data_IF_636496746614
#
_entry.id   IF_636496746614
#
_cell.length_a   1.000
_cell.length_b   1.000
_cell.length_c   1.000
_cell.angle_alpha   90.00
_cell.angle_beta   90.00
_cell.angle_gamma   90.00
#
_symmetry.space_group_name_H-M   'P 1'
#
loop_
_entity.id
_entity.type
_entity.pdbx_description
1 polymer ?
#
# COMPACT_ATOMS: atom_id res chain seq x y z
N UNK A 1 -25.45 53.07 -3.73
CA UNK A 1 -25.99 54.53 -3.71
C UNK A 1 -26.95 54.31 -3.44
N UNK A 2 -27.49 54.57 -1.65
CA UNK A 2 -28.53 54.57 -1.56
C UNK A 2 -28.82 55.79 -0.90
N UNK A 3 -30.61 56.38 -1.62
CA UNK A 3 -31.51 57.06 -1.44
C UNK A 3 -32.72 56.32 -1.15
N UNK A 4 -33.71 57.38 -0.07
CA UNK A 4 -33.13 58.08 0.65
C UNK A 4 -35.24 58.05 0.82
N UNK A 5 -35.80 58.56 2.27
CA UNK A 5 -36.96 59.43 2.43
C UNK A 5 -37.78 58.43 3.24
N UNK A 6 -37.88 59.58 4.57
CA UNK A 6 -39.23 59.32 4.93
C UNK A 6 -40.32 59.62 4.65
N UNK A 7 -41.53 59.32 5.20
CA UNK A 7 -43.33 59.93 5.66
C UNK A 7 -43.90 59.75 6.29
N UNK A 8 -44.53 60.23 7.03
CA UNK A 8 -45.13 60.22 7.96
C UNK A 8 -46.74 60.58 7.76
N UNK A 9 -47.65 59.53 8.26
CA UNK A 9 -48.84 60.02 8.09
C UNK A 9 -49.36 59.35 9.12
N UNK A 10 -50.54 59.46 10.18
CA UNK A 10 -51.32 59.13 11.28
C UNK A 10 -52.18 58.61 10.94
N UNK A 11 -52.38 57.46 11.35
CA UNK A 11 -54.36 57.07 11.52
C UNK A 11 -53.85 55.93 12.39
N UNK A 12 -55.04 56.18 13.41
CA UNK A 12 -55.50 55.09 14.59
C UNK A 12 -56.06 53.87 14.30
N UNK A 13 -56.24 52.58 14.68
CA UNK A 13 -56.61 51.27 13.80
C UNK A 13 -57.93 50.56 13.66
N UNK A 14 -57.83 49.96 13.01
CA UNK A 14 -58.59 49.43 12.47
C UNK A 14 -58.49 47.91 12.89
N UNK A 15 -58.65 46.97 13.53
CA UNK A 15 -58.47 45.69 14.48
C UNK A 15 -59.11 44.67 12.99
N UNK A 16 -58.19 44.35 12.03
CA UNK A 16 -58.66 43.38 11.32
C UNK A 16 -57.78 41.86 12.26
N UNK A 17 -58.44 41.17 12.95
CA UNK A 17 -57.49 39.56 12.98
C UNK A 17 -57.02 39.44 12.07
N UNK A 18 -55.82 39.33 11.77
CA UNK A 18 -54.88 38.98 10.70
C UNK A 18 -54.91 37.42 11.42
N UNK A 19 -55.58 36.42 11.03
CA UNK A 19 -54.63 35.11 11.12
C UNK A 19 -53.29 34.97 11.10
N UNK A 20 -52.17 34.80 11.71
CA UNK A 20 -50.51 34.52 11.20
C UNK A 20 -50.82 33.74 10.25
N UNK A 21 -50.90 33.54 8.94
CA UNK A 21 -50.16 32.81 7.55
C UNK A 21 -48.69 32.02 8.12
N UNK A 22 -49.02 30.75 8.98
CA UNK A 22 -47.94 30.11 8.87
C UNK A 22 -47.07 29.75 8.05
N UNK A 23 -45.88 30.69 8.39
CA UNK A 23 -44.90 30.45 6.78
C UNK A 23 -44.36 28.83 7.12
N UNK A 24 -45.25 28.42 6.28
CA UNK A 24 -44.41 27.03 5.63
C UNK A 24 -43.32 27.06 5.07
N UNK A 25 -42.27 27.14 6.70
CA UNK A 25 -40.32 26.61 6.33
C UNK A 25 -40.76 25.27 5.36
N UNK A 26 -40.63 25.40 4.22
CA UNK A 26 -40.45 24.61 3.24
C UNK A 26 -38.97 24.37 3.74
N UNK A 27 -38.54 23.64 4.17
CA UNK A 27 -37.31 22.29 4.89
C UNK A 27 -36.77 21.98 3.05
N UNK A 28 -35.64 23.38 2.65
CA UNK A 28 -35.30 22.59 1.43
C UNK A 28 -34.29 21.87 2.02
N UNK A 29 -34.74 20.92 1.24
CA UNK A 29 -34.45 19.48 0.81
C UNK A 29 -32.99 19.71 0.51
N UNK A 30 -31.72 19.62 1.18
CA UNK A 30 -30.48 20.15 0.65
C UNK A 30 -30.26 18.90 -0.63
N UNK A 31 -29.71 19.31 -1.73
CA UNK A 31 -29.54 18.86 -2.80
C UNK A 31 -28.60 17.43 -3.05
N UNK A 32 -27.88 17.31 -1.76
CA UNK A 32 -27.51 16.29 -1.60
C UNK A 32 -27.90 14.93 -0.58
N UNK A 33 -29.06 15.41 0.27
CA UNK A 33 -29.69 14.65 1.04
C UNK A 33 -30.74 13.52 0.70
N UNK A 34 -31.29 13.89 -1.20
CA UNK A 34 -31.16 12.85 -1.90
C UNK A 34 -30.45 11.53 -2.05
N UNK A 35 -29.73 11.61 -2.25
CA UNK A 35 -28.34 10.40 -2.24
C UNK A 35 -27.69 10.34 -1.06
N UNK A 36 -28.14 10.87 0.08
CA UNK A 36 -27.01 10.62 1.39
C UNK A 36 -27.05 9.18 1.49
N UNK A 37 -28.40 8.55 2.00
CA UNK A 37 -28.59 7.58 1.71
C UNK A 37 -27.20 6.26 1.58
N UNK A 38 -27.12 6.59 0.23
CA UNK A 38 -25.77 5.50 -0.40
C UNK A 38 -24.53 5.45 0.53
N UNK A 39 -24.33 6.40 1.24
CA UNK A 39 -23.00 6.05 1.95
C UNK A 39 -23.51 5.27 3.24
N UNK A 40 -24.54 4.56 3.51
CA UNK A 40 -24.61 3.59 4.17
C UNK A 40 -24.68 2.24 4.07
N UNK A 41 -24.61 2.08 2.78
CA UNK A 41 -23.01 0.89 1.78
C UNK A 41 -21.87 0.81 2.42
N UNK A 42 -21.52 1.90 2.66
CA UNK A 42 -19.90 1.66 3.53
C UNK A 42 -19.72 0.77 4.05
N UNK A 43 -18.71 -0.15 4.41
CA UNK A 43 -18.80 -1.68 5.26
C UNK A 43 -17.46 -0.68 6.14
N UNK A 44 -17.74 -0.86 7.60
CA UNK A 44 -16.88 -0.43 8.70
C UNK A 44 -15.87 -1.74 8.64
N UNK A 45 -14.40 -1.03 8.55
CA UNK A 45 -13.03 -2.38 8.25
C UNK A 45 -12.63 -1.65 9.19
N UNK A 46 -12.72 -1.51 10.00
CA UNK A 46 -11.88 -1.42 11.56
C UNK A 46 -11.12 -2.54 12.05
N UNK A 47 -9.81 -2.64 12.34
CA UNK A 47 -9.09 -3.36 12.84
C UNK A 47 -9.31 -3.72 14.18
N UNK A 48 -9.09 -5.32 14.86
CA UNK A 48 -8.98 -5.18 15.87
C UNK A 48 -8.54 -4.33 16.46
N UNK A 49 -8.68 -4.41 18.03
CA UNK A 49 -7.80 -3.26 18.90
C UNK A 49 -7.01 -4.59 19.55
N UNK A 50 -5.82 -3.89 20.26
CA UNK A 50 -4.88 -4.39 20.53
C UNK A 50 -4.29 -5.77 19.65
N UNK A 51 -4.23 -5.83 18.64
CA UNK A 51 -3.42 -6.46 17.76
C UNK A 51 -2.47 -5.40 16.63
N UNK A 52 -1.31 -6.37 16.29
CA UNK A 52 -0.18 -5.46 15.42
C UNK A 52 -1.00 -5.83 13.83
N UNK A 53 -1.07 -4.85 13.43
CA UNK A 53 -1.89 -4.29 11.98
C UNK A 53 -0.24 -4.37 11.19
N UNK A 54 -0.24 -5.70 10.15
CA UNK A 54 0.65 -5.75 8.83
C UNK A 54 -0.10 -5.61 7.79
N UNK A 55 0.37 -4.57 7.06
CA UNK A 55 0.13 -4.16 5.74
C UNK A 55 1.42 -4.61 4.41
N UNK A 56 0.90 -5.65 3.93
CA UNK A 56 1.83 -6.43 2.90
C UNK A 56 2.01 -5.57 1.61
N UNK A 57 2.49 -4.96 0.94
CA UNK A 57 2.75 -4.53 -0.22
C UNK A 57 3.44 -5.91 -1.14
N UNK A 58 3.00 -6.05 -2.31
CA UNK A 58 3.66 -6.91 -3.34
C UNK A 58 3.68 -6.30 -4.77
N UNK A 59 4.56 -6.49 -5.54
CA UNK A 59 4.94 -6.10 -7.17
C UNK A 59 3.99 -6.81 -7.60
N UNK A 60 3.10 -6.06 -8.33
CA UNK A 60 1.74 -6.44 -9.49
C UNK A 60 3.06 -6.86 -10.68
N UNK A 61 2.76 -8.01 -11.19
CA UNK A 61 3.41 -8.84 -12.46
C UNK A 61 4.70 -8.43 -12.55
N UNK A 62 5.61 -8.13 -11.42
CA UNK A 62 6.91 -7.88 -11.33
C UNK A 62 8.23 -8.71 -11.36
N UNK A 63 7.89 -9.96 -12.11
CA UNK A 63 8.70 -10.67 -13.11
C UNK A 63 8.36 -10.04 -14.66
N UNK A 64 7.65 -9.91 -15.03
CA UNK A 64 7.54 -9.04 -16.63
C UNK A 64 7.89 -7.79 -16.28
N UNK A 65 7.92 -6.85 -15.59
CA UNK A 65 8.58 -5.28 -14.90
C UNK A 65 10.22 -6.04 -14.73
N UNK A 66 10.40 -6.63 -14.32
CA UNK A 66 12.11 -6.51 -14.42
C UNK A 66 12.57 -7.35 -15.64
N UNK A 67 11.67 -7.74 -16.32
CA UNK A 67 12.34 -8.42 -17.56
C UNK A 67 12.31 -6.82 -18.30
N UNK A 68 11.14 -6.31 -18.38
CA UNK A 68 11.07 -5.22 -19.55
C UNK A 68 12.52 -3.83 -18.94
N UNK A 69 12.63 -3.85 -17.42
CA UNK A 69 13.42 -2.79 -17.41
C UNK A 69 14.71 -3.60 -17.23
N UNK A 70 15.30 -4.97 -17.77
CA UNK A 70 16.45 -5.53 -17.51
C UNK A 70 17.37 -5.50 -16.31
N UNK A 71 16.54 -6.11 -15.21
CA UNK A 71 17.03 -6.33 -13.56
C UNK A 71 18.37 -6.97 -14.09
N UNK A 72 19.15 -7.17 -13.32
CA UNK A 72 20.14 -7.95 -13.00
C UNK A 72 19.45 -9.17 -11.99
N UNK A 73 20.36 -10.33 -12.45
CA UNK A 73 19.65 -11.41 -12.26
C UNK A 73 20.86 -12.35 -11.36
N UNK A 74 21.14 -13.20 -10.12
CA UNK A 74 19.44 -13.29 -9.36
C UNK A 74 19.14 -11.97 -8.33
N UNK A 75 19.57 -11.02 -8.65
CA UNK A 75 19.67 -9.74 -7.20
C UNK A 75 19.97 -8.39 -8.09
N UNK A 76 18.83 -7.39 -7.86
CA UNK A 76 19.35 -6.08 -8.97
C UNK A 76 19.44 -4.88 -7.25
N UNK A 77 20.98 -4.76 -7.32
CA UNK A 77 20.91 -3.61 -6.10
C UNK A 77 20.47 -2.70 -6.12
N UNK A 78 20.17 -2.18 -7.39
CA UNK A 78 19.03 -0.63 -8.14
C UNK A 78 17.92 -0.69 -7.64
N UNK A 79 17.40 -1.88 -7.92
CA UNK A 79 15.57 -2.01 -7.75
C UNK A 79 15.26 -2.79 -6.22
N UNK A 80 16.42 -3.11 -5.27
CA UNK A 80 16.54 -3.48 -4.06
C UNK A 80 16.30 -2.29 -2.81
N UNK A 81 17.09 -1.11 -3.44
CA UNK A 81 17.46 -0.16 -2.99
C UNK A 81 16.36 1.11 -3.71
N UNK A 82 15.83 0.96 -4.37
CA UNK A 82 14.53 1.56 -4.97
C UNK A 82 13.38 1.67 -3.96
N UNK A 83 13.70 0.10 -3.82
CA UNK A 83 12.16 -0.44 -2.90
C UNK A 83 12.23 0.06 -0.89
N UNK A 84 13.81 -0.30 -0.77
CA UNK A 84 13.69 0.17 0.56
C UNK A 84 14.01 1.73 0.96
N UNK A 85 14.38 2.66 -0.28
CA UNK A 85 14.35 4.06 0.13
C UNK A 85 12.64 4.82 -0.36
N UNK A 86 11.61 3.65 -0.88
CA UNK A 86 10.52 3.84 -0.90
C UNK A 86 9.74 3.38 0.46
N UNK A 87 10.27 2.32 0.94
CA UNK A 87 9.37 1.93 2.13
C UNK A 87 10.06 2.86 3.27
N UNK A 88 11.62 3.05 3.05
CA UNK A 88 11.41 4.50 3.80
C UNK A 88 10.77 5.70 3.68
N UNK A 89 10.45 6.07 2.72
CA UNK A 89 9.51 7.62 2.89
C UNK A 89 8.29 6.83 3.14
N UNK A 90 7.68 5.69 3.47
CA UNK A 90 6.55 5.40 4.10
C UNK A 90 6.64 5.11 5.37
N UNK A 91 7.80 4.92 6.08
CA UNK A 91 8.13 5.05 7.51
C UNK A 91 8.40 6.58 7.62
N UNK A 92 8.62 7.30 7.15
CA UNK A 92 8.60 8.79 7.35
C UNK A 92 7.52 9.98 7.08
N UNK A 93 6.99 9.36 6.24
CA UNK A 93 5.84 10.03 6.04
C UNK A 93 4.42 9.55 7.31
N UNK A 94 4.45 7.96 7.28
CA UNK A 94 3.20 7.77 8.36
C UNK A 94 3.55 7.34 9.37
N UNK A 95 2.90 7.49 10.32
CA UNK A 95 2.81 7.32 11.76
C UNK A 95 2.58 5.82 12.02
N UNK A 96 3.19 5.44 13.44
CA UNK A 96 2.78 4.34 14.37
C UNK A 96 3.75 3.04 13.33
N UNK A 97 4.06 3.42 12.59
CA UNK A 97 4.90 2.10 11.29
C UNK A 97 6.17 1.74 12.71
N UNK A 98 6.36 0.60 13.13
CA UNK A 98 7.40 0.08 14.58
C UNK A 98 8.67 -0.84 13.51
N UNK A 99 8.45 -1.16 12.50
CA UNK A 99 9.42 -2.13 11.57
C UNK A 99 8.88 -2.71 10.22
N UNK A 100 9.82 -1.97 8.93
CA UNK A 100 9.45 -2.88 8.07
C UNK A 100 10.48 -3.58 7.53
N UNK A 101 9.88 -5.05 6.98
CA UNK A 101 10.81 -5.94 6.51
C UNK A 101 10.56 -6.13 4.80
N UNK A 102 11.71 -6.01 3.97
CA UNK A 102 11.33 -6.22 2.44
C UNK A 102 12.21 -7.51 2.24
N UNK A 103 11.74 -8.06 0.66
CA UNK A 103 12.57 -9.19 0.04
C UNK A 103 11.61 -9.16 -1.01
N UNK A 104 12.57 -9.30 -2.48
CA UNK A 104 12.19 -8.83 -3.45
C UNK A 104 11.55 -7.84 -4.08
N UNK A 105 10.18 -8.35 -4.35
CA UNK A 105 9.41 -7.10 -5.04
C UNK A 105 8.02 -6.83 -3.70
N UNK A 106 8.54 -7.85 -2.33
CA UNK A 106 7.70 -7.73 -0.96
C UNK A 106 8.19 -6.94 0.13
N UNK A 107 6.88 -5.74 0.66
CA UNK A 107 7.17 -5.20 1.65
C UNK A 107 6.15 -5.37 3.03
N UNK A 108 6.67 -5.30 3.99
CA UNK A 108 5.41 -5.63 5.04
C UNK A 108 5.77 -4.56 6.06
N UNK A 109 4.96 -3.61 6.25
CA UNK A 109 5.15 -2.56 7.58
C UNK A 109 4.45 -2.86 8.65
N UNK A 110 4.27 -2.93 9.62
CA UNK A 110 4.18 -3.57 11.28
C UNK A 110 3.20 -2.06 11.45
N UNK A 111 2.60 -1.30 12.13
CA UNK A 111 2.19 -0.99 12.58
C UNK A 111 1.43 -1.09 14.32
N UNK A 112 1.86 -0.50 15.38
CA UNK A 112 2.04 -1.08 16.62
C UNK A 112 0.78 -1.13 17.42
N UNK A 113 0.55 -1.95 17.95
CA UNK A 113 -0.69 -2.51 18.62
C UNK A 113 -1.70 -1.33 19.08
N UNK A 114 -0.96 -0.59 19.93
CA UNK A 114 -2.15 0.43 20.18
C UNK A 114 -2.35 1.71 19.24
N UNK A 115 -1.62 1.49 17.73
CA UNK A 115 -2.40 2.63 17.03
C UNK A 115 -4.26 3.24 16.83
N UNK A 116 -4.14 4.00 17.07
CA UNK A 116 -5.89 4.67 16.66
C UNK A 116 -5.67 5.46 15.33
N UNK A 117 -4.80 5.49 14.33
CA UNK A 117 -4.46 5.85 13.77
C UNK A 117 -5.55 5.83 12.25
N UNK A 118 -6.28 6.60 11.24
CA UNK A 118 -7.44 6.52 11.10
C UNK A 118 -8.54 5.65 11.55
N UNK A 119 -9.01 5.65 12.78
CA UNK A 119 -9.38 4.95 13.61
C UNK A 119 -9.41 3.67 13.12
N UNK A 120 -8.26 2.66 13.12
CA UNK A 120 -7.59 1.73 12.78
C UNK A 120 -8.34 0.89 11.39
N UNK A 121 -8.98 1.59 10.69
CA UNK A 121 -9.81 1.09 9.21
C UNK A 121 -8.45 0.89 8.47
N UNK A 122 -8.88 -0.52 7.57
CA UNK A 122 -8.09 -1.40 7.40
C UNK A 122 -8.06 -0.69 5.92
N UNK A 123 -8.49 -0.27 5.30
CA UNK A 123 -9.22 0.26 3.60
C UNK A 123 -8.20 1.58 3.48
N UNK A 124 -8.07 2.40 4.88
CA UNK A 124 -7.02 3.71 4.92
C UNK A 124 -5.65 3.59 5.07
N UNK A 125 -5.31 2.45 6.19
CA UNK A 125 -3.97 2.04 6.00
C UNK A 125 -3.64 1.23 5.01
N UNK A 126 -4.37 0.80 4.65
CA UNK A 126 -3.64 -0.02 3.00
C UNK A 126 -3.18 1.01 1.79
N UNK A 127 -4.49 1.97 1.54
CA UNK A 127 -3.92 2.86 0.49
C UNK A 127 -3.26 3.72 0.82
N UNK A 128 -3.20 4.05 1.67
CA UNK A 128 -2.00 5.11 2.59
C UNK A 128 -0.82 4.70 1.92
N UNK A 129 -0.66 3.40 3.01
CA UNK A 129 0.72 2.60 2.78
C UNK A 129 1.07 2.57 0.97
N UNK A 130 -0.04 1.93 0.03
CA UNK A 130 -0.06 1.45 -1.13
C UNK A 130 0.41 2.80 -1.92
N UNK A 131 -0.29 3.76 -1.95
CA UNK A 131 -0.22 5.14 -2.47
C UNK A 131 1.10 6.03 -2.66
N UNK A 132 1.69 5.83 -0.87
CA UNK A 132 3.24 6.50 -0.69
C UNK A 132 4.05 5.69 -1.18
N UNK A 133 4.03 4.52 -0.98
CA UNK A 133 4.95 3.55 -1.47
C UNK A 133 4.91 3.38 -3.57
N UNK A 134 3.93 3.61 -3.80
CA UNK A 134 4.07 2.97 -5.16
C UNK A 134 4.39 5.07 -5.85
N UNK A 135 3.96 6.14 -4.94
CA UNK A 135 4.49 7.02 -5.58
C UNK A 135 5.74 7.84 -5.76
N UNK A 136 6.36 7.15 -4.46
CA UNK A 136 7.91 6.99 -3.47
C UNK A 136 9.25 6.25 -4.76
N UNK A 137 8.22 5.11 -5.03
CA UNK A 137 8.83 4.21 -6.46
C UNK A 137 9.16 5.05 -7.42
N UNK A 138 7.89 5.61 -8.13
CA UNK A 138 7.99 6.30 -9.56
C UNK A 138 8.82 7.57 -9.38
N UNK A 139 8.52 8.01 -7.76
CA UNK A 139 9.66 9.52 -7.73
C UNK A 139 10.92 9.44 -7.24
N UNK A 140 11.82 7.76 -6.65
CA UNK A 140 12.66 7.94 -6.53
C UNK A 140 13.52 7.26 -7.61
N UNK A 141 13.21 6.59 -8.62
CA UNK A 141 13.27 5.61 -9.72
C UNK A 141 14.59 6.66 -10.40
N UNK A 142 14.79 7.64 -10.57
CA UNK A 142 15.63 8.12 -11.24
C UNK A 142 16.86 8.05 -10.62
N UNK A 143 17.06 8.19 -9.42
CA UNK A 143 17.90 8.16 -7.98
C UNK A 143 18.92 6.39 -8.06
N UNK A 144 17.99 5.43 -8.60
CA UNK A 144 18.81 4.37 -8.99
C UNK A 144 18.94 3.69 -10.67
N UNK A 145 17.84 4.29 -10.75
CA UNK A 145 18.18 3.79 -12.83
C UNK A 145 18.43 5.46 -13.13
N UNK A 146 19.47 5.73 -13.30
CA UNK A 146 20.32 6.74 -14.08
C UNK A 146 20.17 6.43 -15.53
N UNK A 147 20.39 5.41 -16.02
CA UNK A 147 20.25 5.86 -18.06
C UNK A 147 18.91 4.96 -18.13
N UNK A 148 18.10 4.25 -16.86
CA UNK A 148 17.24 3.33 -17.42
C UNK A 148 16.15 4.07 -17.35
N UNK A 149 15.16 4.51 -18.22
CA UNK A 149 13.55 5.30 -17.89
C UNK A 149 12.78 4.05 -17.75
N UNK A 150 12.05 4.79 -16.84
CA UNK A 150 10.47 4.21 -16.20
C UNK A 150 9.79 3.85 -17.60
N UNK A 151 9.53 2.63 -18.07
CA UNK A 151 8.42 2.44 -19.45
C UNK A 151 7.31 2.50 -18.95
N UNK A 152 7.09 2.04 -17.60
CA UNK A 152 5.74 2.54 -17.52
C UNK A 152 5.37 2.22 -15.37
N UNK A 153 4.30 2.81 -15.07
CA UNK A 153 3.95 3.17 -14.20
C UNK A 153 3.94 1.57 -13.13
N UNK A 154 4.59 1.59 -11.90
CA UNK A 154 4.56 0.11 -11.69
C UNK A 154 3.34 0.33 -10.82
N UNK A 155 2.89 -0.77 -10.21
CA UNK A 155 1.13 -1.11 -9.34
C UNK A 155 1.92 -2.04 -7.88
N UNK A 156 1.53 -2.01 -6.81
CA UNK A 156 1.33 -2.68 -5.68
C UNK A 156 0.17 -3.81 -5.53
N UNK A 157 0.02 -4.49 -5.07
CA UNK A 157 -1.15 -5.38 -4.32
C UNK A 157 -0.85 -5.18 -2.80
N UNK A 158 -1.93 -4.79 -2.18
CA UNK A 158 -2.00 -4.62 -0.80
C UNK A 158 -3.00 -5.37 0.03
N UNK A 159 -2.37 -6.09 1.49
CA UNK A 159 -3.06 -6.64 2.37
C UNK A 159 -3.36 -6.43 3.36
N UNK A 160 -4.14 -6.27 3.91
CA UNK A 160 -3.81 -6.06 6.12
C UNK A 160 -3.84 -7.40 6.86
N UNK A 161 -3.36 -7.91 7.64
CA UNK A 161 -3.58 -8.93 8.52
C UNK A 161 -2.84 -8.43 9.91
N UNK A 162 -4.03 -8.45 10.53
CA UNK A 162 -3.89 -8.50 12.12
C UNK A 162 -3.21 -9.80 13.10
N UNK A 163 -2.15 -9.67 13.47
CA UNK A 163 -1.72 -10.63 14.84
C UNK A 163 -1.93 -10.15 15.74
N UNK A 164 -2.31 -10.80 16.80
CA UNK A 164 -2.48 -10.76 18.32
C UNK A 164 -1.40 -10.67 19.01
N UNK A 165 -0.37 -11.01 19.09
CA UNK A 165 0.47 -11.34 20.20
C UNK A 165 1.73 -11.01 19.51
N UNK A 166 2.98 -10.97 20.13
CA UNK A 166 4.35 -10.72 19.87
C UNK A 166 4.76 -11.90 19.30
N UNK A 167 4.29 -13.05 19.35
CA UNK A 167 4.63 -14.60 18.90
C UNK A 167 3.85 -14.25 17.81
N UNK A 168 2.89 -14.26 17.55
CA UNK A 168 2.89 -14.17 15.81
C UNK A 168 3.11 -13.39 14.81
N UNK A 169 3.63 -11.96 15.21
CA UNK A 169 3.97 -11.38 14.69
C UNK A 169 6.00 -12.00 14.28
N UNK A 170 6.54 -11.92 15.20
CA UNK A 170 7.71 -12.69 15.10
C UNK A 170 7.41 -13.81 14.36
N UNK A 171 6.87 -14.70 14.30
CA UNK A 171 6.87 -15.83 13.40
C UNK A 171 6.77 -15.62 12.10
N UNK A 172 5.40 -14.35 11.75
CA UNK A 172 5.60 -14.02 10.68
C UNK A 172 6.45 -13.34 9.47
N UNK A 173 7.12 -12.40 10.94
CA UNK A 173 8.99 -11.69 10.31
C UNK A 173 9.53 -12.88 10.13
N UNK A 174 9.56 -14.10 10.66
CA UNK A 174 10.97 -15.36 10.31
C UNK A 174 10.16 -15.87 9.26
N UNK A 175 8.94 -16.21 8.99
CA UNK A 175 8.70 -16.97 7.96
C UNK A 175 9.16 -16.16 6.47
N UNK A 176 8.54 -14.82 6.63
CA UNK A 176 9.17 -13.89 5.39
C UNK A 176 10.40 -14.03 5.37
N UNK A 177 11.53 -14.33 6.06
CA UNK A 177 12.52 -14.24 6.15
C UNK A 177 13.35 -15.08 5.61
N UNK A 178 12.35 -16.48 6.11
CA UNK A 178 12.68 -18.01 5.54
C UNK A 178 12.51 -18.25 4.07
N UNK A 179 11.15 -17.53 3.38
CA UNK A 179 11.25 -17.43 2.32
C UNK A 179 12.19 -16.72 1.64
N UNK A 180 12.86 -15.83 1.53
CA UNK A 180 14.09 -15.08 1.69
C UNK A 180 14.90 -15.73 1.37
N UNK A 181 15.29 -16.57 2.40
CA UNK A 181 16.36 -17.51 2.58
C UNK A 181 16.17 -18.72 0.92
N UNK A 182 15.26 -19.17 1.34
CA UNK A 182 14.99 -20.63 0.25
C UNK A 182 14.91 -19.87 -1.11
N UNK A 183 13.66 -18.66 -1.41
CA UNK A 183 14.10 -18.06 -2.67
C UNK A 183 15.40 -17.58 -3.42
N UNK A 184 16.03 -16.95 -2.69
CA UNK A 184 17.61 -16.09 -2.93
C UNK A 184 18.69 -17.49 -3.13
N UNK A 185 18.69 -18.89 -2.57
CA UNK A 185 18.93 -19.58 -2.47
C UNK A 185 18.85 -20.64 -4.22
N UNK A 186 17.77 -20.34 -4.39
CA UNK A 186 16.90 -20.96 -5.53
C UNK A 186 17.62 -20.26 -6.34
N UNK A 187 17.10 -18.92 -6.31
CA UNK A 187 17.49 -18.04 -7.17
C UNK A 187 18.66 -17.82 -8.43
N UNK A 188 19.56 -17.85 -7.34
CA UNK A 188 21.50 -17.63 -7.39
C UNK A 188 21.86 -18.94 -8.16
N UNK A 189 21.49 -20.07 -7.33
CA UNK A 189 22.14 -21.17 -8.41
C UNK A 189 21.59 -21.76 -9.75
N UNK A 190 19.71 -21.65 -9.55
CA UNK A 190 19.45 -21.39 -10.75
C UNK A 190 20.18 -20.04 -11.77
N UNK A 191 20.39 -19.06 -11.71
CA UNK A 191 20.83 -17.88 -12.87
C UNK A 191 22.36 -18.29 -12.89
N UNK A 192 22.79 -19.22 -11.85
CA UNK A 192 24.56 -19.41 -11.93
C UNK A 192 24.32 -20.40 -13.07
N UNK A 193 23.30 -21.48 -12.85
CA UNK A 193 23.38 -22.86 -13.82
C UNK A 193 23.17 -22.08 -15.45
N UNK A 194 22.30 -21.21 -15.99
CA UNK A 194 21.75 -20.60 -16.57
C UNK A 194 22.97 -19.68 -17.27
N UNK A 195 23.34 -18.61 -16.41
CA UNK A 195 24.84 -17.74 -16.71
C UNK A 195 26.02 -18.29 -17.21
N UNK A 196 26.30 -19.32 -15.81
CA UNK A 196 27.37 -19.70 -16.08
C UNK A 196 28.14 -21.14 -16.79
N UNK A 197 26.91 -21.60 -16.55
CA UNK A 197 26.65 -23.24 -16.41
C UNK A 197 26.51 -23.72 -18.83
N UNK A 198 25.73 -22.66 -18.40
CA UNK A 198 25.20 -22.46 -20.10
C UNK A 198 23.62 -23.16 -20.67
N UNK A 199 23.29 -23.77 -19.36
CA UNK A 199 21.79 -24.11 -19.18
C UNK A 199 20.85 -23.13 -19.96
N UNK A 200 19.84 -23.87 -20.65
CA UNK A 200 18.53 -23.44 -20.93
C UNK A 200 17.96 -23.12 -19.54
N UNK A 201 16.73 -21.84 -19.62
CA UNK A 201 15.85 -21.99 -18.50
C UNK A 201 15.27 -23.38 -17.99
N UNK A 202 14.84 -24.10 -18.98
CA UNK A 202 14.68 -25.72 -18.58
C UNK A 202 15.24 -26.49 -18.28
N UNK A 203 16.38 -26.42 -18.39
CA UNK A 203 17.16 -27.00 -18.10
C UNK A 203 17.79 -27.01 -16.30
N UNK A 204 17.48 -26.03 -16.67
CA UNK A 204 18.45 -25.42 -15.21
C UNK A 204 17.28 -26.06 -13.97
N UNK A 205 15.47 -25.23 -14.44
CA UNK A 205 14.87 -26.23 -14.07
C UNK A 205 14.73 -27.56 -13.53
N UNK A 206 14.69 -28.41 -14.30
CA UNK A 206 14.78 -29.63 -14.09
C UNK A 206 15.90 -30.56 -13.23
N UNK A 207 16.97 -29.87 -13.46
CA UNK A 207 17.83 -29.94 -12.88
C UNK A 207 17.94 -29.31 -11.44
N UNK A 208 17.37 -28.72 -10.91
CA UNK A 208 17.01 -28.39 -9.43
C UNK A 208 15.58 -29.06 -8.63
N UNK A 209 14.68 -29.70 -9.75
CA UNK A 209 13.38 -30.33 -9.14
C UNK A 209 13.83 -31.22 -8.66
N UNK A 210 15.07 -32.29 -9.48
CA UNK A 210 15.73 -33.33 -8.04
C UNK A 210 16.53 -33.17 -7.47
N UNK A 211 17.07 -32.32 -6.97
CA UNK A 211 17.41 -31.59 -5.79
C UNK A 211 17.11 -31.00 -4.79
N UNK A 212 15.97 -31.32 -4.10
CA UNK A 212 15.40 -30.55 -3.25
C UNK A 212 16.03 -31.09 -1.94
N UNK A 213 16.22 -29.51 -1.21
CA UNK A 213 17.19 -29.46 0.26
C UNK A 213 18.29 -29.77 0.69
N UNK A 214 18.90 -31.10 0.54
CA UNK A 214 20.00 -31.51 1.27
C UNK A 214 21.08 -31.15 0.52
N UNK A 215 21.37 -30.69 -0.75
CA UNK A 215 22.70 -30.56 -1.46
C UNK A 215 22.36 -29.18 -2.67
N UNK A 216 21.77 -28.07 -2.10
CA UNK A 216 21.77 -26.67 -2.87
C UNK A 216 23.16 -26.26 -2.71
N UNK A 217 23.61 -26.28 -1.18
CA UNK A 217 24.99 -25.49 -0.99
C UNK A 217 26.06 -26.23 -1.61
N UNK A 218 26.23 -27.87 -2.11
CA UNK A 218 27.16 -28.10 -2.55
C UNK A 218 27.47 -28.08 -4.15
N UNK A 219 26.08 -27.60 -4.51
CA UNK A 219 25.82 -27.25 -6.28
C UNK A 219 26.54 -25.97 -6.18
N UNK A 220 26.74 -25.05 -5.09
CA UNK A 220 26.76 -23.90 -5.31
C UNK A 220 28.53 -24.26 -5.57
N UNK A 221 29.38 -24.53 -4.55
CA UNK A 221 30.93 -25.34 -4.66
C UNK A 221 31.34 -25.50 -5.69
N UNK A 222 30.98 -26.38 -6.58
CA UNK A 222 31.07 -26.96 -7.80
C UNK A 222 30.89 -26.03 -9.25
N UNK A 223 30.77 -24.68 -8.84
CA UNK A 223 30.33 -23.74 -9.84
C UNK A 223 31.22 -22.56 -9.91
N UNK A 224 32.11 -23.37 -8.98
CA UNK A 224 33.43 -21.86 -9.20
C UNK A 224 34.82 -22.86 -9.92
#
# INVERSE_FOLDING_TARGET
MVIGNTCRFLGRPRFSVVHPLARLFTSSNMAKSKFEYVRNFETDDTCLRNCYIVVRLDGRNFHRFAGQHKFTKPNDNRALGLMSRSARSVMEELEDIVIAYGQSDEFSFVFKRSSTWFKRRASKLMTHVASQFSSSYVFYWKEFFEDQPLLYPPSFDGRVVLYPTNRNLKDYLSWRQADCHVNNLYNTVFWTLVQKGGLTTAQAEDRLKVRVQHNLKSLCVCVY
#
